data_IF_664954891051
#
_entry.id   IF_664954891051
#
_cell.length_a   1.000
_cell.length_b   1.000
_cell.length_c   1.000
_cell.angle_alpha   90.00
_cell.angle_beta   90.00
_cell.angle_gamma   90.00
#
_symmetry.space_group_name_H-M   'P 1'
#
loop_
_entity.id
_entity.type
_entity.pdbx_description
1 polymer ?
#
# COMPACT_ATOMS: atom_id res chain seq x y z
N UNK A 1 6.22 -39.74 -21.99
CA UNK A 1 6.74 -39.79 -20.45
C UNK A 1 6.06 -38.50 -19.88
N UNK A 2 4.94 -38.34 -19.76
CA UNK A 2 4.21 -37.00 -18.92
C UNK A 2 4.91 -36.23 -18.07
N UNK A 3 5.57 -35.60 -17.93
CA UNK A 3 6.15 -34.65 -17.57
C UNK A 3 5.06 -34.30 -15.67
N UNK A 4 5.19 -34.35 -14.96
CA UNK A 4 4.74 -34.45 -13.76
C UNK A 4 4.29 -32.94 -13.79
N UNK A 5 3.42 -32.67 -13.49
CA UNK A 5 2.33 -31.57 -12.81
C UNK A 5 2.71 -31.67 -11.59
N UNK A 6 3.61 -31.25 -11.02
CA UNK A 6 3.75 -30.98 -9.89
C UNK A 6 3.33 -29.43 -9.12
N UNK A 7 1.67 -29.67 -9.43
CA UNK A 7 1.31 -28.37 -8.90
C UNK A 7 1.32 -28.38 -7.25
N UNK A 8 2.17 -28.49 -6.71
CA UNK A 8 2.38 -27.95 -5.35
C UNK A 8 1.62 -27.02 -5.02
N UNK A 9 0.35 -26.73 -4.53
CA UNK A 9 -0.81 -25.72 -4.25
C UNK A 9 -0.58 -24.88 -3.12
N UNK A 10 0.67 -23.93 -3.66
CA UNK A 10 1.06 -23.14 -2.47
C UNK A 10 0.54 -21.49 -3.25
N UNK A 11 -0.89 -21.53 -2.43
CA UNK A 11 -1.80 -20.46 -2.33
C UNK A 11 -1.19 -19.53 -2.80
N UNK A 12 -1.25 -18.46 -3.88
CA UNK A 12 -0.53 -17.41 -3.78
C UNK A 12 -0.75 -16.02 -2.47
N UNK A 13 0.32 -16.00 -1.55
CA UNK A 13 0.43 -15.10 -0.69
C UNK A 13 -0.40 -13.63 -0.85
N UNK A 14 -0.08 -13.32 -2.20
CA UNK A 14 -1.27 -12.09 -3.02
C UNK A 14 -2.31 -12.02 -3.62
N UNK A 15 -2.89 -13.44 -3.45
CA UNK A 15 -4.26 -13.88 -3.78
C UNK A 15 -5.23 -12.67 -3.47
N UNK A 16 -5.15 -11.80 -2.85
CA UNK A 16 -6.18 -10.71 -2.56
C UNK A 16 -6.35 -10.01 -3.52
N UNK A 17 -5.32 -9.54 -4.40
CA UNK A 17 -4.73 -8.21 -5.17
C UNK A 17 -5.67 -8.81 -6.40
N UNK A 18 -6.37 -9.48 -7.21
CA UNK A 18 -7.33 -10.64 -8.15
C UNK A 18 -8.27 -10.58 -7.20
N UNK A 19 -8.60 -11.22 -6.57
CA UNK A 19 -9.58 -11.76 -5.73
C UNK A 19 -10.34 -10.17 -5.31
N UNK A 20 -9.76 -9.17 -5.02
CA UNK A 20 -10.98 -7.95 -4.24
C UNK A 20 -10.60 -6.85 -5.13
N UNK A 21 -11.89 -6.40 -5.69
CA UNK A 21 -12.06 -5.18 -6.35
C UNK A 21 -12.70 -3.82 -5.37
N UNK A 22 -11.42 -2.90 -5.49
CA UNK A 22 -12.30 -1.76 -4.72
C UNK A 22 -12.88 -0.58 -5.56
N UNK A 23 -13.69 -0.06 -5.29
CA UNK A 23 -14.98 1.13 -5.76
C UNK A 23 -13.59 1.98 -6.25
N UNK A 24 -13.92 2.59 -7.35
CA UNK A 24 -13.01 3.82 -7.96
C UNK A 24 -11.96 3.27 -8.30
N UNK A 25 -11.24 2.19 -8.59
CA UNK A 25 -9.67 1.29 -9.13
C UNK A 25 -10.37 1.41 -10.54
N UNK A 26 -11.27 1.21 -11.11
CA UNK A 26 -11.22 1.81 -12.18
C UNK A 26 -11.46 2.97 -13.25
N UNK A 27 -11.86 4.09 -12.60
CA UNK A 27 -11.62 5.20 -12.58
C UNK A 27 -10.30 6.19 -12.00
N UNK A 28 -9.41 5.12 -11.13
CA UNK A 28 -7.91 6.02 -10.69
C UNK A 28 -8.22 6.28 -9.81
N UNK A 29 -9.29 6.90 -9.37
CA UNK A 29 -9.87 7.70 -8.31
C UNK A 29 -10.07 7.50 -7.12
N UNK A 30 -8.97 6.52 -6.41
CA UNK A 30 -9.62 5.72 -4.88
C UNK A 30 -9.20 6.84 -3.91
N UNK A 31 -10.16 6.86 -3.00
CA UNK A 31 -9.86 8.40 -1.54
C UNK A 31 -8.75 7.48 -0.83
N UNK A 32 -7.85 7.88 -0.48
CA UNK A 32 -6.59 7.76 0.39
C UNK A 32 -7.10 8.36 1.83
N UNK A 33 -7.05 7.36 3.08
CA UNK A 33 -7.30 8.17 3.86
C UNK A 33 -6.19 7.85 4.86
N UNK A 34 -5.34 6.73 4.74
CA UNK A 34 -4.00 6.59 5.99
C UNK A 34 -2.85 7.74 5.45
N UNK A 35 -2.00 8.22 6.25
CA UNK A 35 -0.80 9.03 6.43
C UNK A 35 -0.12 8.01 5.38
N UNK A 36 1.21 9.14 5.27
CA UNK A 36 2.55 8.24 4.45
C UNK A 36 3.00 7.60 5.84
N UNK A 37 2.77 8.01 6.71
CA UNK A 37 3.47 7.68 8.33
C UNK A 37 2.58 5.98 8.51
N UNK A 38 1.58 5.91 8.29
CA UNK A 38 0.84 4.99 8.30
C UNK A 38 1.57 4.12 7.37
N UNK A 39 1.10 4.32 5.98
CA UNK A 39 1.63 3.68 4.74
C UNK A 39 2.82 3.03 5.48
N UNK A 40 4.25 3.04 5.40
CA UNK A 40 5.34 3.31 6.17
C UNK A 40 4.99 2.15 7.19
N UNK A 41 4.29 2.41 8.11
CA UNK A 41 4.22 1.45 9.24
C UNK A 41 3.71 -0.15 8.52
N UNK A 42 2.46 0.18 8.07
CA UNK A 42 2.13 -1.07 7.04
C UNK A 42 2.96 -1.98 6.44
N UNK A 43 3.72 -1.07 5.33
CA UNK A 43 4.65 -1.79 4.46
C UNK A 43 5.73 -3.01 5.54
N UNK A 44 6.57 -1.71 6.66
CA UNK A 44 7.37 -2.63 7.48
C UNK A 44 6.70 -3.72 8.21
N UNK A 45 5.21 -3.49 8.48
CA UNK A 45 4.36 -4.84 9.40
C UNK A 45 4.32 -5.82 8.31
N UNK A 46 4.16 -5.43 6.87
CA UNK A 46 3.89 -6.29 6.38
C UNK A 46 5.25 -7.29 6.16
N UNK A 47 6.37 -6.81 5.57
CA UNK A 47 7.73 -7.67 5.36
C UNK A 47 7.75 -8.02 6.55
N UNK A 48 7.58 -8.27 7.53
CA UNK A 48 7.67 -8.82 8.84
C UNK A 48 7.14 -9.86 9.39
N UNK A 49 5.60 -9.61 8.73
CA UNK A 49 4.82 -11.42 9.11
C UNK A 49 4.71 -12.41 8.22
N UNK A 50 5.11 -13.45 8.83
CA UNK A 50 5.53 -15.04 8.49
C UNK A 50 5.29 -15.14 7.50
N UNK A 51 3.54 -14.99 7.30
CA UNK A 51 2.76 -14.84 5.94
C UNK A 51 2.91 -14.30 4.87
N UNK A 52 3.96 -13.40 4.57
CA UNK A 52 4.00 -12.66 3.36
C UNK A 52 6.11 -13.19 3.70
N UNK A 53 6.48 -13.85 3.72
CA UNK A 53 7.90 -13.89 4.10
C UNK A 53 8.36 -14.26 2.77
N UNK A 54 7.65 -15.27 1.58
CA UNK A 54 8.05 -15.53 0.44
C UNK A 54 7.32 -14.09 -0.68
N UNK A 55 7.19 -12.99 -0.22
CA UNK A 55 6.88 -11.59 -0.87
C UNK A 55 8.01 -10.82 -1.32
N UNK A 56 9.25 -11.04 -1.79
CA UNK A 56 10.06 -10.05 -2.27
C UNK A 56 9.79 -8.29 -2.55
N UNK A 57 10.51 -7.61 -2.06
CA UNK A 57 10.35 -6.17 -2.15
C UNK A 57 10.08 -5.97 -3.83
N UNK A 58 10.98 -6.51 -4.55
CA UNK A 58 10.94 -6.70 -5.88
C UNK A 58 9.27 -6.97 -6.29
N UNK A 59 8.92 -7.81 -5.81
CA UNK A 59 7.47 -8.29 -6.00
C UNK A 59 6.22 -7.38 -5.40
N UNK A 60 6.22 -7.23 -4.31
CA UNK A 60 5.70 -5.99 -3.78
C UNK A 60 5.98 -4.47 -4.58
N UNK A 61 6.88 -4.44 -5.19
CA UNK A 61 6.77 -2.77 -6.14
C UNK A 61 5.82 -3.00 -7.06
N UNK A 62 6.23 -4.28 -7.85
CA UNK A 62 5.43 -4.49 -9.28
C UNK A 62 4.14 -4.74 -9.01
N UNK A 63 3.56 -4.87 -7.92
CA UNK A 63 2.00 -4.84 -7.52
C UNK A 63 1.88 -3.82 -7.34
N UNK A 64 2.46 -2.59 -6.84
CA UNK A 64 1.60 -1.72 -6.17
C UNK A 64 1.94 -0.38 -7.37
N UNK A 65 2.16 -1.05 -8.45
CA UNK A 65 2.01 0.06 -10.03
C UNK A 65 3.80 0.06 -10.73
N UNK A 66 3.91 -0.80 -10.27
CA UNK A 66 5.30 -0.97 -10.80
C UNK A 66 6.40 0.36 -10.40
N UNK A 67 6.40 0.34 -9.26
CA UNK A 67 7.05 1.63 -8.77
C UNK A 67 8.84 1.14 -8.56
N UNK A 68 9.83 2.15 -9.04
CA UNK A 68 11.33 1.81 -9.26
C UNK A 68 11.75 1.93 -7.83
N UNK A 69 12.72 1.70 -7.81
CA UNK A 69 13.35 1.01 -6.46
C UNK A 69 13.95 2.13 -5.91
N UNK A 70 14.40 3.29 -6.19
CA UNK A 70 14.69 4.97 -5.94
C UNK A 70 13.38 5.58 -5.09
N UNK A 71 11.94 5.24 -6.07
CA UNK A 71 11.26 5.97 -5.36
C UNK A 71 10.64 5.74 -3.99
N UNK A 72 10.36 4.07 -4.00
CA UNK A 72 10.40 3.66 -3.06
C UNK A 72 11.22 3.31 -1.83
N UNK A 73 12.40 3.09 -2.06
CA UNK A 73 13.44 3.88 -1.05
C UNK A 73 12.93 5.75 -0.72
N UNK A 74 12.90 6.18 -1.69
CA UNK A 74 12.71 7.64 -1.04
C UNK A 74 11.69 7.89 0.37
N UNK A 75 10.66 6.94 -0.45
CA UNK A 75 8.87 7.21 0.40
C UNK A 75 9.22 6.57 1.80
N UNK A 76 10.26 5.77 1.69
CA UNK A 76 10.10 4.55 3.34
C UNK A 76 11.25 5.22 4.14
N UNK A 77 12.33 6.27 3.54
CA UNK A 77 13.44 6.93 4.30
C UNK A 77 12.21 8.72 4.97
N UNK A 78 11.62 8.84 4.12
CA UNK A 78 10.76 10.11 4.54
C UNK A 78 9.74 10.03 5.90
N UNK A 79 10.21 11.22 6.70
CA UNK A 79 8.86 11.14 8.11
C UNK A 79 8.16 12.01 7.82
N UNK A 80 7.00 12.12 8.31
CA UNK A 80 5.70 13.15 8.51
C UNK A 80 4.61 12.61 7.98
N UNK A 81 3.55 13.27 8.29
CA UNK A 81 2.40 12.50 7.92
C UNK A 81 2.22 12.74 6.54
N UNK A 82 1.94 14.15 6.03
CA UNK A 82 1.99 14.11 4.41
C UNK A 82 3.37 13.87 3.29
N UNK A 83 4.72 13.70 3.95
CA UNK A 83 5.80 13.62 3.45
C UNK A 83 5.95 12.35 2.43
N UNK A 84 5.72 12.71 1.41
CA UNK A 84 5.23 11.72 0.17
C UNK A 84 4.01 11.32 -0.46
N UNK A 85 3.55 12.13 0.05
CA UNK A 85 2.18 11.79 -0.86
C UNK A 85 1.93 11.88 -2.32
N UNK A 86 3.07 12.82 -2.50
CA UNK A 86 3.09 12.56 -4.28
C UNK A 86 3.48 11.31 -5.16
N UNK A 87 4.24 10.47 -4.27
CA UNK A 87 4.94 9.60 -4.73
C UNK A 87 3.96 8.26 -4.91
N UNK A 88 4.30 7.82 -6.26
CA UNK A 88 3.11 6.64 -6.85
C UNK A 88 3.32 5.43 -5.18
N UNK A 89 4.85 5.25 -4.81
CA UNK A 89 4.70 4.31 -3.74
C UNK A 89 3.52 4.61 -2.93
N UNK A 90 2.95 5.89 -2.68
CA UNK A 90 1.76 6.29 -1.58
C UNK A 90 0.97 5.45 -1.63
N UNK A 91 0.11 5.65 -3.03
CA UNK A 91 -1.10 5.29 -3.64
C UNK A 91 -1.40 3.83 -3.86
N UNK A 92 -0.26 3.17 -4.45
CA UNK A 92 0.16 2.04 -4.84
C UNK A 92 -0.17 0.99 -3.59
N UNK A 93 0.58 1.29 -2.60
CA UNK A 93 1.06 0.71 -1.08
C UNK A 93 -1.16 0.74 -0.55
N UNK A 94 -1.43 2.04 -0.53
CA UNK A 94 -2.66 2.35 -0.10
C UNK A 94 -3.87 0.98 -0.45
N UNK A 95 -3.66 1.14 -2.07
CA UNK A 95 -5.17 0.31 -2.41
C UNK A 95 -4.49 -0.94 -1.96
N UNK A 96 -2.78 -1.58 -2.07
CA UNK A 96 -2.82 -2.82 -1.82
C UNK A 96 -3.36 -3.06 -0.27
N UNK A 97 -2.68 -2.51 0.48
CA UNK A 97 -3.07 -2.66 1.82
C UNK A 97 -4.83 -2.37 2.49
N UNK A 98 -5.37 -1.86 0.92
CA UNK A 98 -6.95 -1.72 1.24
C UNK A 98 -7.64 -3.02 0.56
N UNK A 99 -7.28 -3.67 -0.06
CA UNK A 99 -7.57 -5.14 -0.99
C UNK A 99 -7.04 -6.23 0.36
N UNK A 100 -6.08 -6.23 0.73
CA UNK A 100 -5.56 -7.19 2.08
C UNK A 100 -6.65 -6.96 3.21
N UNK A 101 -6.99 -5.45 3.57
CA UNK A 101 -8.04 -5.62 4.31
C UNK A 101 -9.47 -6.02 4.89
N UNK A 102 -9.73 -5.92 3.42
CA UNK A 102 -11.36 -6.72 3.07
C UNK A 102 -10.66 -8.24 2.82
N UNK A 103 -10.10 -8.80 2.09
CA UNK A 103 -9.80 -10.05 2.05
C UNK A 103 -9.75 -10.97 3.19
N UNK A 104 -8.99 -10.01 4.44
CA UNK A 104 -8.67 -10.29 6.00
C UNK A 104 -10.18 -9.98 6.56
N UNK A 105 -10.97 -9.51 6.33
CA UNK A 105 -12.14 -8.85 6.94
C UNK A 105 -12.01 -8.17 7.91
N UNK A 106 -10.54 -7.33 7.99
CA UNK A 106 -10.39 -6.60 8.79
C UNK A 106 -10.89 -5.17 9.54
N UNK A 107 -11.77 -5.45 10.54
CA UNK A 107 -12.04 -3.88 10.74
C UNK A 107 -10.98 -2.39 10.67
N UNK A 108 -11.98 -1.33 9.78
CA UNK A 108 -11.27 -0.10 10.44
C UNK A 108 -10.68 -0.25 11.51
N UNK A 109 -9.67 0.61 11.19
CA UNK A 109 -8.43 1.13 12.66
C UNK A 109 -9.06 2.71 12.92
N UNK A 110 -9.04 2.67 14.14
CA UNK A 110 -9.67 4.37 14.80
C UNK A 110 -9.43 5.35 14.02
N UNK A 111 -7.72 5.36 13.71
CA UNK A 111 -7.35 6.11 12.94
C UNK A 111 -7.77 6.78 11.46
N UNK A 112 -8.48 5.27 11.26
CA UNK A 112 -9.05 5.81 9.82
C UNK A 112 -9.82 6.04 9.39
N UNK A 113 -10.90 5.62 10.89
CA UNK A 113 -12.58 6.42 11.28
C UNK A 113 -12.33 8.09 11.15
N UNK A 114 -11.45 8.51 12.10
CA UNK A 114 -11.02 9.59 12.42
C UNK A 114 -10.68 10.57 11.08
N UNK A 115 -9.54 9.60 10.05
CA UNK A 115 -9.46 10.85 8.95
C UNK A 115 -10.63 10.65 8.28
N UNK A 116 -11.41 9.43 8.18
CA UNK A 116 -12.63 9.24 6.87
C UNK A 116 -13.44 10.65 7.75
N UNK A 117 -13.35 11.22 9.22
CA UNK A 117 -14.13 12.10 9.23
C UNK A 117 -13.73 13.52 9.25
N UNK A 118 -11.90 13.83 8.88
CA UNK A 118 -11.65 15.02 8.81
C UNK A 118 -11.12 15.34 7.84
N UNK A 119 -11.29 14.25 6.47
CA UNK A 119 -10.75 14.26 5.40
C UNK A 119 -11.87 13.46 4.38
N UNK A 120 -13.27 14.16 4.38
CA UNK A 120 -14.65 13.39 3.83
C UNK A 120 -14.23 12.79 2.22
N UNK A 121 -13.28 13.95 1.40
CA UNK A 121 -13.20 13.55 0.22
C UNK A 121 -11.61 12.71 0.03
N UNK A 122 -10.98 12.03 1.13
CA UNK A 122 -9.65 12.11 1.44
C UNK A 122 -8.76 12.89 1.21
N UNK A 123 -6.98 12.58 1.76
CA UNK A 123 -6.31 13.32 2.12
C UNK A 123 -5.80 13.63 1.36
N UNK A 124 -5.29 15.31 1.18
CA UNK A 124 -4.22 15.87 -0.32
C UNK A 124 -3.18 15.12 -0.34
N UNK A 125 -3.02 14.75 -1.55
CA UNK A 125 -1.73 14.21 -2.13
C UNK A 125 -0.70 15.26 -2.24
N UNK A 126 -0.67 16.45 -2.05
CA UNK A 126 0.95 17.54 -1.74
C UNK A 126 1.62 17.01 -0.57
N UNK A 127 2.80 17.28 -0.59
CA UNK A 127 3.95 16.86 0.14
C UNK A 127 4.42 18.38 1.07
N UNK A 128 3.64 18.25 2.70
CA UNK A 128 4.06 18.79 3.41
C UNK A 128 5.36 19.39 3.33
N UNK A 129 6.27 19.01 2.95
CA UNK A 129 7.52 19.77 3.51
C UNK A 129 8.45 20.19 2.47
N UNK A 130 7.11 20.69 1.21
CA UNK A 130 7.77 21.51 -0.13
C UNK A 130 7.48 22.80 0.68
N UNK A 131 6.90 23.51 1.96
CA UNK A 131 7.44 24.89 2.26
C UNK A 131 8.15 25.15 3.01
N UNK A 132 8.92 23.85 3.82
CA UNK A 132 10.04 23.84 4.69
C UNK A 132 11.61 24.22 3.83
N UNK A 133 11.21 25.84 3.37
CA UNK A 133 12.54 26.44 2.70
C UNK A 133 13.44 26.92 4.17
N UNK A 134 14.59 26.20 4.01
CA UNK A 134 16.01 26.33 4.99
C UNK A 134 15.99 27.34 4.94
N UNK A 135 15.83 28.24 6.19
CA UNK A 135 16.60 29.38 6.25
C UNK A 135 17.94 29.38 7.15
#
# INVERSE_FOLDING_TARGET
RPAADDSSSTEDPLIFLTAVKLPGEEEGEVPIYDSCDEIRRKIRAFFRDPKYAKVTQKRFREEIGNVNSNSYRRFMEKKGEGSGAENGTFTGAYIFFEKKRIYENKPKGKKRIESEQDYPLGRPLEDDNRGRKWI
#
